data_IF_405981075259
#
_entry.id   IF_405981075259
#
_cell.length_a   1.000
_cell.length_b   1.000
_cell.length_c   1.000
_cell.angle_alpha   90.00
_cell.angle_beta   90.00
_cell.angle_gamma   90.00
#
_symmetry.space_group_name_H-M   'P 1'
#
loop_
_entity.id
_entity.type
_entity.pdbx_description
1 polymer ?
#
# COMPACT_ATOMS: atom_id res chain seq x y z
N UNK A 1 4.21 -5.44 18.54
CA UNK A 1 4.94 -5.38 17.20
C UNK A 1 3.65 -4.04 16.80
N UNK A 2 4.42 -3.11 15.95
CA UNK A 2 3.72 -2.21 14.92
C UNK A 2 3.10 -2.99 13.72
N UNK A 3 1.97 -2.72 13.67
CA UNK A 3 1.42 -3.47 12.08
C UNK A 3 1.49 -2.15 10.91
N UNK A 4 1.96 -2.62 10.04
CA UNK A 4 1.88 -1.60 8.86
C UNK A 4 1.46 -2.03 7.64
N UNK A 5 0.77 -1.28 6.87
CA UNK A 5 -0.02 -1.22 6.05
C UNK A 5 0.34 -0.40 4.85
N UNK A 6 0.58 -1.27 3.63
CA UNK A 6 1.32 -0.25 2.19
C UNK A 6 -0.47 -0.38 1.80
N UNK A 7 -0.87 1.09 1.07
CA UNK A 7 -2.14 0.96 0.03
C UNK A 7 -1.72 1.81 -0.86
N UNK A 8 -1.49 1.03 -2.01
CA UNK A 8 -1.14 1.47 -3.07
C UNK A 8 -2.23 2.09 -3.85
N UNK A 9 -2.17 2.81 -5.00
CA UNK A 9 -2.92 2.86 -6.03
C UNK A 9 -1.83 2.48 -7.71
N UNK A 10 -2.44 1.67 -7.88
CA UNK A 10 -1.55 1.73 -9.54
C UNK A 10 -2.71 1.34 -10.98
N UNK A 11 -2.75 2.08 -11.76
CA UNK A 11 -3.45 1.93 -13.23
C UNK A 11 -2.28 0.50 -14.08
N UNK A 12 -0.87 0.73 -13.81
CA UNK A 12 -0.60 0.28 -15.02
C UNK A 12 0.21 -1.05 -14.52
N UNK A 13 0.06 -0.97 -13.15
CA UNK A 13 1.30 -2.50 -12.38
C UNK A 13 2.43 -1.84 -11.74
N UNK A 14 2.19 -0.79 -12.36
CA UNK A 14 3.87 -0.21 -11.86
C UNK A 14 4.40 0.13 -10.40
N UNK A 15 2.73 0.97 -9.79
CA UNK A 15 3.25 0.95 -7.83
C UNK A 15 3.22 -0.15 -7.24
N UNK A 16 1.88 -1.02 -7.86
CA UNK A 16 1.91 -2.59 -7.10
C UNK A 16 3.31 -2.89 -7.16
N UNK A 17 4.07 -3.00 -7.87
CA UNK A 17 5.23 -3.51 -8.05
C UNK A 17 6.09 -3.26 -6.76
N UNK A 18 6.59 -1.80 -6.62
CA UNK A 18 7.13 -1.43 -5.95
C UNK A 18 6.58 -1.43 -4.18
N UNK A 19 5.14 -1.84 -4.27
CA UNK A 19 4.67 -2.13 -3.11
C UNK A 19 4.57 -3.32 -2.28
N UNK A 20 4.77 -4.40 -3.31
CA UNK A 20 5.09 -6.02 -3.24
C UNK A 20 6.91 -6.29 -3.01
N UNK A 21 7.20 -5.36 -3.41
CA UNK A 21 8.96 -5.23 -2.67
C UNK A 21 8.80 -4.47 -1.29
N UNK A 22 8.38 -3.37 -1.09
CA UNK A 22 8.37 -3.10 0.18
C UNK A 22 7.73 -4.27 1.32
N UNK A 23 6.55 -4.67 1.07
CA UNK A 23 5.87 -6.07 1.37
C UNK A 23 7.19 -7.10 2.02
N UNK A 24 7.60 -7.07 0.64
CA UNK A 24 8.56 -8.52 1.42
C UNK A 24 9.73 -7.94 2.62
N UNK A 25 10.42 -6.65 1.89
CA UNK A 25 11.48 -6.19 2.73
C UNK A 25 10.80 -5.96 4.12
N UNK A 26 9.62 -5.34 3.88
CA UNK A 26 9.32 -4.88 5.69
C UNK A 26 8.54 -5.98 6.23
N UNK A 27 8.54 -6.85 5.95
CA UNK A 27 7.12 -7.89 6.52
C UNK A 27 6.11 -7.57 6.84
N UNK A 28 5.71 -6.83 5.75
CA UNK A 28 3.74 -6.03 6.39
C UNK A 28 2.89 -6.36 5.15
N UNK A 29 1.68 -6.41 5.02
CA UNK A 29 0.66 -6.34 4.24
C UNK A 29 0.52 -4.96 3.60
N UNK A 30 -0.36 -5.40 2.50
CA UNK A 30 -0.16 -4.47 1.05
C UNK A 30 -1.96 -4.29 1.47
N UNK A 31 -2.16 -3.21 0.11
CA UNK A 31 -3.64 -3.62 0.01
C UNK A 31 -3.66 -2.13 -1.33
N UNK A 32 -4.22 -2.96 -2.40
CA UNK A 32 -4.90 -2.02 -3.54
C UNK A 32 -5.87 -1.10 -2.85
N UNK A 33 -5.98 0.65 -3.57
CA UNK A 33 -6.45 1.51 -2.89
C UNK A 33 -7.90 1.25 -2.83
N UNK A 34 -8.21 0.69 -4.90
CA UNK A 34 -9.43 0.04 -4.57
C UNK A 34 -10.39 -1.17 -3.91
N UNK A 35 -9.65 -1.71 -3.13
CA UNK A 35 -10.05 -2.83 -2.50
C UNK A 35 -9.65 -2.58 -1.13
N UNK A 36 -9.29 -1.71 -0.66
CA UNK A 36 -9.08 -1.08 0.61
C UNK A 36 -10.36 -0.55 1.52
N UNK A 37 -10.82 -1.24 2.30
CA UNK A 37 -11.87 -0.66 3.21
C UNK A 37 -10.92 0.21 4.25
N UNK A 38 -11.64 1.64 5.04
CA UNK A 38 -11.81 1.91 6.62
C UNK A 38 -11.53 1.30 7.46
N UNK A 39 -12.22 0.21 7.37
CA UNK A 39 -11.57 -1.02 8.70
C UNK A 39 -10.76 -1.29 8.86
N UNK A 40 -10.02 -1.94 7.56
CA UNK A 40 -8.57 -2.84 7.55
C UNK A 40 -7.75 -1.47 7.49
N UNK A 41 -7.59 -0.35 7.14
CA UNK A 41 -6.79 0.74 7.69
C UNK A 41 -6.67 1.03 9.31
N UNK A 42 -8.01 0.82 9.94
CA UNK A 42 -8.05 1.11 11.01
C UNK A 42 -7.17 0.11 12.21
N UNK A 43 -7.24 -1.20 11.80
CA UNK A 43 -6.38 -2.10 12.47
C UNK A 43 -4.86 -1.97 12.18
N UNK A 44 -4.14 -0.69 11.50
CA UNK A 44 -2.68 -0.85 11.57
C UNK A 44 -2.22 0.59 12.17
N UNK A 45 -0.99 0.46 12.88
CA UNK A 45 -0.17 1.53 13.67
C UNK A 45 0.17 2.49 12.14
N UNK A 46 0.95 1.82 11.19
CA UNK A 46 1.71 2.60 10.21
C UNK A 46 0.82 2.51 8.95
N UNK A 47 0.77 3.29 7.97
CA UNK A 47 0.41 3.33 6.77
C UNK A 47 1.67 4.07 5.64
N UNK A 48 1.48 3.24 4.74
CA UNK A 48 2.68 3.70 3.41
C UNK A 48 1.77 4.13 2.52
N UNK A 49 1.14 4.73 2.10
CA UNK A 49 0.69 5.22 0.58
C UNK A 49 1.73 5.35 -0.58
N UNK A 50 1.85 4.45 -1.42
CA UNK A 50 1.94 4.80 -2.86
C UNK A 50 1.39 4.93 -3.65
N UNK A 51 1.40 5.94 -4.67
CA UNK A 51 0.83 6.30 -6.39
C UNK A 51 1.65 6.62 -6.63
N UNK A 52 0.88 6.82 -8.15
CA UNK A 52 1.89 7.50 -9.66
C UNK A 52 1.33 8.93 -9.33
N UNK A 53 2.49 9.86 -9.87
CA UNK A 53 2.17 11.18 -10.30
C UNK A 53 1.95 11.28 -11.80
N UNK A 54 0.99 11.83 -11.74
CA UNK A 54 0.35 12.56 -13.06
C UNK A 54 0.09 13.61 -13.35
N UNK A 55 1.48 14.09 -13.76
CA UNK A 55 1.81 15.22 -13.84
C UNK A 55 1.30 15.52 -15.47
N UNK A 56 0.39 16.88 -15.43
CA UNK A 56 -0.48 17.21 -16.63
C UNK A 56 -1.08 18.61 -16.93
#
# INVERSE_FOLDING_TARGET
>A
MQKTLIVYKSETGFTQKYANWLSNELSCDICDLKDCSKEKINNYDILIYGGGIYAG
#
